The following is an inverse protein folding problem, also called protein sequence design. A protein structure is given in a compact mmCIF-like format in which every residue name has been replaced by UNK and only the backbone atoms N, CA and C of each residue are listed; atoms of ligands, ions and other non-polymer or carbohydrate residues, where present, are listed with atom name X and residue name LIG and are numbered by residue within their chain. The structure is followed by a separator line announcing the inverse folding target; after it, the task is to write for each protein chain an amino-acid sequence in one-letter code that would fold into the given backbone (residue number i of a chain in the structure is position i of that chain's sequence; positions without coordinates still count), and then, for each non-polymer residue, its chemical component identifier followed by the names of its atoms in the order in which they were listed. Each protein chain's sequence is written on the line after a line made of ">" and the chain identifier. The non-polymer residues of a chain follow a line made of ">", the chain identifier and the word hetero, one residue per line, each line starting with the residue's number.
data_IF_419290718140
#
_entry.id   IF_419290718140
#
_cell.length_a   1.000
_cell.length_b   1.000
_cell.length_c   1.000
_cell.angle_alpha   90.00
_cell.angle_beta   90.00
_cell.angle_gamma   90.00
#
_symmetry.space_group_name_H-M   'P 1'
#
loop_
_entity.id
_entity.type
_entity.pdbx_description
1 polymer ?
#
# COMPACT_ATOMS: atom_id res chain seq x y z
N UNK A 1 5.04 -10.55 -0.64
CA UNK A 1 3.75 -9.41 -0.93
C UNK A 1 4.46 -7.81 -1.28
N UNK A 2 5.15 -7.23 0.20
CA UNK A 2 5.49 -6.38 0.00
C UNK A 2 7.50 -6.14 -0.94
N UNK A 3 8.12 -7.00 -0.39
CA UNK A 3 9.07 -7.37 -1.40
C UNK A 3 9.21 -7.30 -2.90
N UNK A 4 7.86 -8.09 -3.14
CA UNK A 4 7.37 -7.97 -4.81
C UNK A 4 7.11 -6.62 -5.73
N UNK A 5 6.22 -5.37 -4.70
CA UNK A 5 6.29 -4.84 -5.08
C UNK A 5 7.37 -3.54 -4.75
N UNK A 6 8.60 -3.52 -3.80
CA UNK A 6 9.50 -2.56 -4.19
C UNK A 6 10.33 -3.38 -5.34
N UNK A 7 10.61 -4.87 -5.72
CA UNK A 7 11.20 -5.26 -6.74
C UNK A 7 10.68 -4.65 -8.41
N UNK A 8 9.21 -4.92 -8.41
CA UNK A 8 8.72 -3.76 -9.67
C UNK A 8 9.02 -2.78 -9.84
N UNK A 9 8.88 -1.87 -8.25
CA UNK A 9 8.89 -0.30 -8.43
C UNK A 9 10.13 0.06 -9.12
N UNK A 10 11.47 -0.65 -8.37
CA UNK A 10 12.65 -0.34 -8.51
C UNK A 10 13.04 -1.19 -10.21
N UNK A 11 12.61 -1.78 -10.76
CA UNK A 11 12.51 -2.42 -12.19
C UNK A 11 12.18 -1.10 -12.79
N UNK A 12 11.29 -0.25 -12.51
CA UNK A 12 10.27 0.62 -13.42
C UNK A 12 10.92 1.79 -13.44
N UNK A 13 11.59 2.24 -12.07
CA UNK A 13 12.86 3.03 -12.36
C UNK A 13 13.50 3.03 -12.82
N UNK A 14 14.46 1.51 -12.97
CA UNK A 14 15.63 1.45 -13.95
C UNK A 14 15.20 1.61 -15.31
N UNK A 15 13.96 1.48 -15.57
CA UNK A 15 13.31 1.47 -16.82
C UNK A 15 13.28 3.16 -17.49
N UNK A 16 12.11 3.67 -16.46
CA UNK A 16 12.29 5.15 -16.40
C UNK A 16 13.73 5.99 -16.89
N UNK A 17 14.33 5.67 -16.09
CA UNK A 17 15.93 6.00 -16.00
C UNK A 17 16.74 5.95 -17.21
N UNK A 18 16.47 4.35 -17.56
CA UNK A 18 16.86 4.42 -19.42
C UNK A 18 16.55 4.74 -20.55
N UNK A 19 15.00 5.24 -19.99
CA UNK A 19 14.35 5.73 -21.09
C UNK A 19 14.75 7.20 -20.81
N UNK A 20 15.03 7.87 -20.14
CA UNK A 20 15.10 9.27 -19.86
C UNK A 20 16.77 9.57 -20.37
N UNK A 21 17.72 8.92 -20.17
CA UNK A 21 18.97 8.47 -20.53
C UNK A 21 18.99 8.91 -22.40
N UNK A 22 18.08 8.29 -22.91
CA UNK A 22 18.31 7.74 -24.01
C UNK A 22 17.18 9.16 -24.76
N UNK A 23 16.39 9.77 -24.42
CA UNK A 23 16.15 10.66 -24.69
C UNK A 23 16.89 11.75 -24.44
N UNK A 24 17.69 11.95 -23.41
CA UNK A 24 19.01 12.77 -23.36
C UNK A 24 19.76 13.20 -24.42
N UNK A 25 19.81 11.51 -24.73
CA UNK A 25 20.85 11.86 -25.56
C UNK A 25 20.15 11.98 -27.28
N UNK A 26 19.16 11.74 -27.00
CA UNK A 26 18.54 12.33 -28.80
C UNK A 26 18.47 13.88 -28.84
N UNK A 27 18.24 14.09 -27.16
CA UNK A 27 18.15 15.92 -27.58
C UNK A 27 19.91 16.33 -27.90
N UNK A 28 20.50 15.69 -27.14
CA UNK A 28 22.06 16.34 -27.67
C UNK A 28 22.51 15.75 -28.92
N UNK A 29 22.37 15.09 -29.29
CA UNK A 29 22.24 14.56 -31.00
C UNK A 29 21.88 15.41 -31.99
N UNK A 30 20.41 15.93 -31.65
CA UNK A 30 19.59 16.62 -32.65
C UNK A 30 20.05 18.24 -32.11
N UNK A 31 20.20 18.58 -31.51
CA UNK A 31 20.93 19.85 -31.36
C UNK A 31 22.58 19.91 -31.72
N UNK A 32 23.52 19.18 -31.77
CA UNK A 32 24.72 19.13 -32.25
C UNK A 32 24.77 19.10 -33.57
N UNK A 33 23.42 18.07 -34.22
CA UNK A 33 23.38 18.20 -35.61
C UNK A 33 23.16 19.88 -36.37
N UNK A 34 22.11 20.23 -35.29
CA UNK A 34 21.56 21.50 -35.98
C UNK A 34 22.61 22.73 -35.62
N UNK A 35 23.37 22.62 -35.07
CA UNK A 35 24.17 23.71 -34.53
C UNK A 35 25.61 23.05 -34.12
N UNK A 36 26.73 23.27 -34.50
CA UNK A 36 27.53 22.52 -34.39
C UNK A 36 28.71 23.67 -33.16
N UNK A 37 28.43 24.71 -32.87
CA UNK A 37 28.42 25.21 -31.93
C UNK A 37 28.75 25.10 -30.90
N UNK A 38 27.10 24.20 -30.46
CA UNK A 38 26.42 24.28 -29.59
C UNK A 38 27.35 22.25 -28.99
N UNK A 39 27.75 21.83 -30.14
CA UNK A 39 28.78 20.66 -29.98
C UNK A 39 30.11 20.57 -29.33
N UNK A 40 30.48 22.02 -29.67
CA UNK A 40 31.96 22.49 -29.64
C UNK A 40 32.09 22.58 -28.14
N UNK A 41 30.74 23.35 -27.86
CA UNK A 41 30.80 23.22 -25.92
C UNK A 41 30.26 22.80 -25.22
N UNK A 42 29.92 21.58 -25.82
CA UNK A 42 29.63 20.52 -25.07
C UNK A 42 30.90 19.90 -24.74
N UNK A 43 31.47 19.72 -25.78
CA UNK A 43 33.12 18.86 -25.88
C UNK A 43 33.60 19.01 -25.15
N UNK A 44 33.89 20.82 -25.39
CA UNK A 44 34.86 21.82 -24.17
C UNK A 44 34.54 21.49 -22.40
N UNK A 45 32.98 21.31 -22.32
CA UNK A 45 32.85 21.06 -21.04
C UNK A 45 33.23 20.16 -20.41
N UNK A 46 32.72 18.83 -21.43
CA UNK A 46 33.47 17.51 -21.01
C UNK A 46 34.91 17.68 -20.91
N UNK A 47 35.61 18.08 -21.43
CA UNK A 47 37.26 17.98 -21.61
C UNK A 47 37.76 18.75 -20.07
N UNK A 48 36.96 19.92 -19.72
CA UNK A 48 37.19 20.71 -18.03
C UNK A 48 37.02 20.03 -17.23
N UNK A 49 35.87 18.75 -17.44
CA UNK A 49 35.49 18.33 -16.17
C UNK A 49 36.45 17.16 -15.99
N UNK A 50 37.22 16.30 -17.42
CA UNK A 50 37.76 15.44 -17.26
C UNK A 50 39.15 15.84 -16.81
N UNK A 51 39.56 17.01 -16.97
CA UNK A 51 40.89 17.94 -16.82
C UNK A 51 41.01 17.77 -15.22
N UNK A 52 39.71 18.58 -14.78
CA UNK A 52 39.37 18.67 -12.84
C UNK A 52 39.74 17.95 -12.28
N UNK A 53 38.85 16.80 -13.10
CA UNK A 53 38.90 15.20 -12.03
C UNK A 53 40.24 15.04 -11.99
N UNK A 54 41.23 14.23 -13.05
CA UNK A 54 42.80 14.80 -13.31
C UNK A 54 43.63 15.31 -12.30
N UNK A 55 43.53 16.72 -12.52
CA UNK A 55 43.90 17.60 -11.50
C UNK A 55 44.32 17.09 -10.24
N UNK A 56 42.76 16.92 -9.48
CA UNK A 56 42.39 16.59 -8.39
C UNK A 56 43.12 15.22 -8.00
N UNK A 57 43.21 14.15 -8.81
CA UNK A 57 43.60 12.55 -8.46
C UNK A 57 45.17 12.92 -8.61
N UNK A 58 45.95 13.22 -9.48
CA UNK A 58 47.58 14.06 -9.58
C UNK A 58 47.97 14.85 -8.41
N UNK A 59 47.38 15.21 -7.63
CA UNK A 59 47.66 16.19 -6.37
C UNK A 59 47.80 17.48 -6.80
N UNK A 60 47.91 17.55 -8.37
CA UNK A 60 48.45 19.09 -8.72
C UNK A 60 47.02 20.26 -8.94
N UNK A 61 46.63 20.89 -7.57
CA UNK A 61 46.39 22.52 -7.21
C UNK A 61 44.77 22.12 -7.25
N UNK A 62 44.67 23.05 -6.74
CA UNK A 62 43.01 23.54 -6.45
C UNK A 62 42.34 23.86 -7.93
N UNK A 63 41.25 23.10 -8.26
CA UNK A 63 40.41 23.65 -9.45
C UNK A 63 39.42 25.29 -8.80
N UNK A 64 40.20 25.81 -8.83
CA UNK A 64 39.59 26.96 -8.18
C UNK A 64 39.05 28.26 -9.51
N UNK A 65 39.61 27.70 -10.74
CA UNK A 65 38.86 28.49 -12.06
C UNK A 65 38.03 27.78 -12.70
N UNK A 66 37.81 26.31 -12.42
CA UNK A 66 36.91 25.31 -12.89
C UNK A 66 35.31 25.98 -13.04
N UNK A 67 34.90 26.18 -11.55
CA UNK A 67 33.44 27.09 -11.73
C UNK A 67 32.65 28.21 -12.80
N UNK A 68 34.07 28.75 -12.42
CA UNK A 68 33.98 30.44 -13.17
C UNK A 68 33.95 29.89 -15.12
N UNK A 69 34.82 28.70 -15.21
CA UNK A 69 34.68 28.33 -16.62
C UNK A 69 33.35 28.05 -17.41
N UNK A 70 32.61 27.08 -16.48
CA UNK A 70 31.74 26.59 -16.36
C UNK A 70 30.48 26.98 -16.51
N UNK A 71 30.58 28.16 -15.59
CA UNK A 71 29.64 29.36 -16.07
C UNK A 71 29.76 30.12 -17.32
N UNK A 72 30.50 30.42 -17.55
CA UNK A 72 30.51 31.06 -18.52
C UNK A 72 30.77 30.22 -19.63
N UNK A 73 30.79 28.90 -19.89
CA UNK A 73 30.16 28.34 -20.85
C UNK A 73 28.83 27.51 -20.98
N UNK A 74 28.74 27.49 -20.16
CA UNK A 74 26.81 27.91 -19.62
C UNK A 74 25.99 28.77 -20.07
N UNK A 75 26.75 29.80 -19.70
CA UNK A 75 25.26 30.70 -20.18
C UNK A 75 25.43 31.23 -21.36
N UNK A 76 26.70 31.12 -22.62
CA UNK A 76 26.38 31.09 -24.09
C UNK A 76 25.88 29.69 -24.37
N UNK A 77 26.10 28.39 -23.87
CA UNK A 77 25.36 27.69 -24.20
C UNK A 77 23.53 27.75 -24.16
N UNK A 78 23.27 28.68 -23.29
CA UNK A 78 21.44 29.12 -23.07
C UNK A 78 21.59 30.00 -23.98
N UNK A 79 22.37 30.54 -24.14
CA UNK A 79 21.83 31.38 -25.12
C UNK A 79 22.02 31.19 -26.73
N UNK A 80 23.07 30.18 -27.27
CA UNK A 80 23.01 29.34 -28.65
C UNK A 80 21.80 28.44 -28.65
N UNK A 81 21.53 28.09 -27.79
CA UNK A 81 19.81 27.34 -27.08
C UNK A 81 19.03 28.33 -27.44
N UNK A 82 18.83 29.17 -27.37
CA UNK A 82 17.69 30.36 -26.87
C UNK A 82 17.42 31.08 -28.64
N UNK A 83 18.96 31.00 -29.01
CA UNK A 83 19.11 31.57 -30.76
C UNK A 83 18.69 30.67 -31.75
N UNK A 84 19.15 29.66 -31.47
CA UNK A 84 18.33 28.25 -32.04
C UNK A 84 17.41 27.39 -31.83
N UNK A 85 16.19 28.58 -31.19
CA UNK A 85 14.59 28.52 -31.07
C UNK A 85 14.45 27.34 -30.31
N UNK A 86 15.36 26.73 -29.28
CA UNK A 86 15.12 25.71 -28.42
C UNK A 86 15.05 26.45 -26.63
N UNK A 87 14.60 25.87 -26.03
CA UNK A 87 14.48 26.29 -24.61
C UNK A 87 15.82 26.37 -23.97
N UNK A 88 16.50 27.26 -23.08
CA UNK A 88 17.39 27.12 -22.62
C UNK A 88 17.73 26.07 -21.80
N UNK A 89 16.88 25.57 -21.24
CA UNK A 89 16.86 24.36 -20.52
C UNK A 89 16.72 22.90 -20.90
N UNK A 90 16.88 22.91 -22.55
CA UNK A 90 16.58 21.85 -23.19
C UNK A 90 17.14 20.37 -23.11
N UNK A 91 18.52 21.14 -22.55
CA UNK A 91 19.71 19.84 -22.18
C UNK A 91 19.91 19.50 -20.61
N UNK A 92 18.99 20.12 -20.27
CA UNK A 92 18.72 19.68 -19.15
C UNK A 92 18.68 18.44 -18.24
N UNK A 93 19.08 17.42 -17.46
CA UNK A 93 18.60 16.63 -17.11
C UNK A 93 17.26 16.13 -17.15
N UNK A 94 16.78 15.30 -17.99
CA UNK A 94 15.21 14.68 -17.52
C UNK A 94 14.99 14.09 -16.19
N UNK A 95 13.82 14.55 -15.76
CA UNK A 95 13.69 13.45 -14.33
C UNK A 95 11.89 13.77 -14.13
N UNK A 96 11.28 12.48 -14.12
CA UNK A 96 10.22 12.38 -13.39
C UNK A 96 10.13 13.14 -11.87
N UNK A 97 10.78 12.74 -11.19
CA UNK A 97 10.86 13.29 -9.76
C UNK A 97 12.76 13.81 -9.55
N UNK A 98 12.76 15.63 -9.67
CA UNK A 98 13.88 16.02 -9.22
C UNK A 98 14.74 15.77 -7.94
N UNK A 99 13.70 15.37 -7.44
CA UNK A 99 14.36 15.01 -5.90
C UNK A 99 14.94 14.10 -5.68
N UNK A 100 14.62 12.45 -6.05
CA UNK A 100 15.42 11.39 -6.16
C UNK A 100 16.30 10.92 -7.56
N UNK A 101 15.65 12.10 -8.61
CA UNK A 101 16.45 11.74 -9.68
C UNK A 101 16.24 10.34 -10.05
N UNK A 102 14.59 9.89 -9.84
CA UNK A 102 13.99 8.57 -10.32
C UNK A 102 15.02 7.49 -9.85
N UNK A 103 15.21 7.69 -9.22
CA UNK A 103 15.86 6.16 -8.03
C UNK A 103 15.25 5.87 -7.39
N UNK A 104 14.03 6.77 -6.79
CA UNK A 104 12.74 5.89 -5.42
C UNK A 104 13.59 6.16 -4.28
N UNK A 105 15.17 6.54 -3.99
CA UNK A 105 15.69 6.85 -2.63
C UNK A 105 16.03 8.20 -2.45
N UNK A 106 16.54 8.70 -1.10
CA UNK A 106 17.08 10.14 -1.20
C UNK A 106 17.95 9.60 -0.07
N UNK A 107 18.61 10.41 0.28
CA UNK A 107 19.79 10.57 1.34
C UNK A 107 21.57 9.63 0.77
N UNK A 108 22.16 10.36 1.43
CA UNK A 108 23.86 10.05 1.59
C UNK A 108 24.28 9.03 1.83
N UNK A 109 23.66 8.96 3.38
CA UNK A 109 24.15 7.79 4.39
C UNK A 109 23.68 6.84 4.77
N UNK A 110 21.95 7.22 4.72
CA UNK A 110 20.61 6.39 4.78
C UNK A 110 19.81 6.99 3.90
N UNK A 111 19.41 5.38 3.06
CA UNK A 111 18.93 5.80 1.64
C UNK A 111 17.34 5.62 2.31
N UNK A 112 16.42 6.94 2.69
CA UNK A 112 15.19 6.85 2.83
C UNK A 112 14.40 6.57 1.85
N UNK A 113 12.91 6.14 1.15
CA UNK A 113 12.28 6.21 0.39
C UNK A 113 11.59 7.64 0.15
N UNK A 114 12.01 8.08 -1.31
CA UNK A 114 11.41 8.78 -1.89
C UNK A 114 9.76 9.07 -1.69
N UNK A 115 9.36 10.28 -1.55
CA UNK A 115 7.98 10.74 -1.53
C UNK A 115 7.04 9.81 -2.99
N UNK A 116 7.89 9.96 -3.79
CA UNK A 116 6.66 9.67 -5.07
C UNK A 116 6.97 8.49 -5.27
N UNK A 117 8.39 7.52 -4.28
CA UNK A 117 8.22 6.02 -4.62
C UNK A 117 7.13 5.12 -3.37
N UNK A 118 7.16 6.39 -2.23
CA UNK A 118 6.29 5.93 -1.47
C UNK A 118 4.61 6.00 -1.78
N UNK A 119 4.78 6.97 -2.55
CA UNK A 119 2.90 7.15 -2.86
C UNK A 119 2.48 5.87 -3.94
N UNK A 120 4.15 5.27 -4.55
CA UNK A 120 3.82 4.55 -5.58
C UNK A 120 3.59 3.29 -4.89
N UNK A 121 4.29 2.89 -3.66
CA UNK A 121 4.17 1.58 -3.25
C UNK A 121 2.81 1.56 -2.29
N UNK A 122 2.45 2.79 -1.79
CA UNK A 122 1.29 2.54 -1.17
C UNK A 122 -0.34 2.44 -1.89
N UNK A 123 0.02 2.86 -3.08
CA UNK A 123 -1.19 2.56 -4.17
C UNK A 123 -0.99 1.93 -4.24
N UNK A 124 -0.05 0.46 -4.59
CA UNK A 124 -0.20 -1.07 -5.11
C UNK A 124 -0.25 -1.58 -3.73
N UNK A 125 0.10 -1.22 -2.79
CA UNK A 125 -0.60 -2.30 -1.24
C UNK A 125 -1.49 -1.80 -1.24
N UNK A 126 -2.61 -0.92 -1.07
CA UNK A 126 -3.75 -0.35 -0.96
C UNK A 126 -4.97 -0.90 -2.22
N UNK A 127 -4.07 -1.28 -3.23
CA UNK A 127 -5.23 -1.88 -4.67
C UNK A 127 -5.11 -3.59 -4.12
N UNK A 128 -3.90 -3.74 -3.77
CA UNK A 128 -4.00 -5.24 -3.15
C UNK A 128 -4.88 -6.02 -2.25
N UNK A 129 -5.29 -5.18 -1.84
CA UNK A 129 -6.23 -5.48 -0.26
C UNK A 129 -7.58 -4.38 -1.05
N UNK A 130 -7.82 -4.54 -1.90
CA UNK A 130 -8.95 -3.77 -2.33
C UNK A 130 -9.32 -2.60 -1.98
N UNK A 131 -8.73 -1.60 -1.54
CA UNK A 131 -8.56 0.08 -0.48
C UNK A 131 -8.17 0.32 -1.85
N UNK A 132 -9.39 1.82 -1.98
CA UNK A 132 -9.26 2.56 -3.44
C UNK A 132 -8.78 3.94 -2.40
N UNK A 133 -7.57 4.38 -3.44
CA UNK A 133 -6.68 5.43 -3.20
C UNK A 133 -7.73 6.71 -2.70
N UNK A 134 -8.78 7.28 -3.69
CA UNK A 134 -10.25 7.98 -3.59
C UNK A 134 -11.23 7.60 -2.99
N UNK A 135 -10.90 8.36 -1.90
CA UNK A 135 -11.86 8.17 -1.14
C UNK A 135 -12.13 6.53 0.10
N UNK A 136 -10.34 6.83 0.22
CA UNK A 136 -10.08 5.67 1.23
C UNK A 136 -11.18 5.22 2.42
N UNK A 137 -11.19 4.55 2.97
CA UNK A 137 -12.24 4.09 4.36
C UNK A 137 -10.99 4.25 5.26
N UNK A 138 -10.78 5.28 5.87
CA UNK A 138 -10.22 5.39 7.25
C UNK A 138 -11.20 6.15 8.19
N UNK A 139 -10.62 5.48 9.30
CA UNK A 139 -10.74 6.40 10.79
C UNK A 139 -11.03 7.63 10.89
N UNK A 140 -10.18 8.73 10.42
CA UNK A 140 -10.42 9.57 10.41
C UNK A 140 -11.88 10.43 8.81
N UNK A 141 -12.01 9.23 7.95
CA UNK A 141 -13.20 9.70 7.40
C UNK A 141 -14.78 9.08 7.62
N UNK A 142 -14.46 8.25 8.79
CA UNK A 142 -16.24 7.83 9.97
C UNK A 142 -16.39 9.07 10.20
N UNK A 143 -17.89 9.23 9.93
CA UNK A 143 -18.83 10.11 10.09
C UNK A 143 -20.08 9.20 11.06
N UNK A 144 -20.08 9.75 12.28
CA UNK A 144 -20.80 9.14 13.18
C UNK A 144 -22.31 9.95 12.68
N UNK A 145 -22.38 10.49 12.68
CA UNK A 145 -23.78 11.17 11.87
C UNK A 145 -24.71 10.37 10.74
N UNK A 146 -24.03 9.32 10.61
CA UNK A 146 -25.00 8.22 9.40
C UNK A 146 -25.75 7.45 10.71
N UNK A 147 -25.11 7.72 11.81
CA UNK A 147 -26.30 6.33 12.94
C UNK A 147 -27.30 7.39 13.39
N UNK A 148 -27.93 6.52 14.30
CA UNK A 148 -29.19 7.41 15.07
C UNK A 148 -28.56 7.39 16.52
N UNK A 149 -29.41 8.66 16.71
CA UNK A 149 -29.33 8.56 18.53
C UNK A 149 -30.61 7.93 18.95
N UNK A 150 -31.12 7.32 18.40
CA UNK A 150 -32.27 6.37 18.92
C UNK A 150 -31.62 5.18 20.28
N UNK A 151 -32.12 4.97 21.03
CA UNK A 151 -31.87 4.07 22.20
C UNK A 151 -32.20 2.54 20.50
N UNK A 152 -31.13 2.23 20.85
CA UNK A 152 -31.20 0.29 20.67
C UNK A 152 -31.92 -0.50 21.51
N UNK A 153 -32.67 -1.36 20.77
CA UNK A 153 -33.84 -2.08 21.49
C UNK A 153 -33.18 -2.94 22.48
N UNK A 154 -33.75 -2.73 23.85
CA UNK A 154 -33.63 -3.04 25.30
C UNK A 154 -32.18 -3.01 25.87
N UNK A 155 -31.65 -1.60 24.57
CA UNK A 155 -30.07 -1.32 25.31
C UNK A 155 -30.43 0.08 25.81
N UNK A 156 -29.33 0.70 26.79
CA UNK A 156 -29.25 2.21 27.21
C UNK A 156 -28.00 2.99 26.54
N UNK A 157 -28.10 2.42 25.55
CA UNK A 157 -27.03 3.17 24.32
C UNK A 157 -27.73 3.52 22.96
N UNK A 158 -27.51 4.41 22.41
CA UNK A 158 -27.98 4.46 21.02
C UNK A 158 -27.55 4.13 19.80
N UNK A 159 -27.86 3.93 19.05
CA UNK A 159 -26.69 3.08 17.98
C UNK A 159 -25.41 3.84 17.65
N UNK A 160 -25.31 5.08 17.44
CA UNK A 160 -24.15 6.05 17.15
C UNK A 160 -23.66 5.55 18.42
N UNK A 161 -23.68 5.84 19.63
CA UNK A 161 -22.61 5.61 20.97
C UNK A 161 -21.96 4.04 20.69
N UNK A 162 -22.81 3.16 20.53
CA UNK A 162 -22.75 2.13 20.18
C UNK A 162 -21.72 1.93 19.17
N UNK A 163 -22.00 2.27 17.69
CA UNK A 163 -20.85 2.47 16.77
C UNK A 163 -19.27 3.31 16.92
N UNK A 164 -19.44 3.95 18.22
CA UNK A 164 -18.51 5.06 18.30
C UNK A 164 -17.73 3.83 19.09
N UNK A 165 -18.20 2.99 19.97
CA UNK A 165 -17.31 2.20 20.80
C UNK A 165 -16.89 0.89 20.04
N UNK A 166 -17.56 0.74 19.20
CA UNK A 166 -17.20 -0.35 18.12
C UNK A 166 -16.01 0.21 17.44
N UNK A 167 -15.93 1.48 16.91
CA UNK A 167 -15.15 2.09 16.02
C UNK A 167 -13.84 2.15 17.02
N UNK A 168 -14.17 2.85 18.15
CA UNK A 168 -12.50 2.62 19.25
C UNK A 168 -11.70 1.33 19.54
N UNK A 169 -12.55 0.20 19.61
CA UNK A 169 -12.11 -0.70 19.55
C UNK A 169 -11.58 -1.54 18.34
N UNK A 170 -12.33 -1.06 17.22
CA UNK A 170 -11.16 -1.24 15.54
C UNK A 170 -9.80 -0.34 15.84
N UNK A 171 -10.34 0.81 16.17
CA UNK A 171 -8.78 1.41 16.37
C UNK A 171 -7.59 1.27 16.84
N UNK A 172 -8.25 0.90 18.43
CA UNK A 172 -7.00 0.40 19.19
C UNK A 172 -6.58 -0.95 18.74
N UNK A 173 -7.26 -1.75 17.92
CA UNK A 173 -6.76 -2.94 17.67
C UNK A 173 -5.51 -2.47 16.05
N UNK A 174 -6.21 -2.04 15.33
CA UNK A 174 -5.30 -1.50 14.60
C UNK A 174 -3.70 -0.49 15.41
N UNK A 175 -3.76 0.22 16.35
CA UNK A 175 -2.80 1.00 16.72
C UNK A 175 -2.16 0.19 17.92
N UNK A 176 -2.36 -1.19 18.42
CA UNK A 176 -1.35 -1.54 19.09
C UNK A 176 -0.85 -3.57 18.69
N UNK A 177 -1.96 -3.48 17.52
CA UNK A 177 -1.71 -5.62 16.90
C UNK A 177 -0.19 -4.72 16.67
N UNK A 178 0.93 -6.29 17.26
CA UNK A 178 0.69 -7.72 17.79
C UNK A 178 0.49 -7.66 18.98
N UNK A 179 0.35 -6.28 19.96
CA UNK A 179 0.09 -6.27 21.17
C UNK A 179 -1.15 -6.07 21.64
N UNK A 180 -1.78 -6.07 20.81
CA UNK A 180 -3.60 -6.42 20.86
C UNK A 180 -4.11 -7.05 22.01
N UNK A 181 -5.54 -6.83 22.87
CA UNK A 181 -5.70 -7.60 23.97
C UNK A 181 -6.05 -9.20 23.69
N UNK A 182 -6.45 -9.43 22.02
CA UNK A 182 -6.99 -10.76 21.51
C UNK A 182 -5.96 -10.79 19.88
N UNK A 183 -5.35 -11.40 19.49
CA UNK A 183 -5.38 -11.57 18.24
C UNK A 183 -6.00 -11.43 17.12
N UNK A 184 -7.87 -11.88 17.11
CA UNK A 184 -8.47 -11.87 16.28
C UNK A 184 -9.73 -11.00 16.99
N UNK A 185 -10.49 -10.48 15.46
CA UNK A 185 -11.71 -10.04 15.59
C UNK A 185 -12.62 -10.39 14.78
N UNK A 186 -13.80 -11.00 15.63
CA UNK A 186 -15.00 -11.20 14.89
C UNK A 186 -16.61 -10.14 14.76
N UNK A 187 -16.28 -9.43 13.85
CA UNK A 187 -17.27 -8.36 13.60
C UNK A 187 -18.73 -9.25 12.74
N UNK A 188 -20.06 -9.33 13.76
CA UNK A 188 -20.96 -9.73 13.80
C UNK A 188 -22.34 -8.70 13.59
N UNK A 189 -23.48 -8.74 12.81
CA UNK A 189 -24.82 -8.22 12.74
C UNK A 189 -24.83 -8.08 11.47
N UNK A 190 -26.09 -7.59 11.36
CA UNK A 190 -27.42 -6.96 10.32
C UNK A 190 -26.04 -6.52 8.76
N UNK A 191 -26.24 -6.38 7.85
CA UNK A 191 -25.65 -5.91 6.95
C UNK A 191 -26.44 -4.19 6.91
N UNK A 192 -25.50 -3.20 6.52
CA UNK A 192 -25.57 -2.00 5.97
C UNK A 192 -25.45 -1.03 7.72
N UNK A 193 -24.40 -2.07 8.70
CA UNK A 193 -23.69 -1.24 9.47
C UNK A 193 -22.14 -0.50 9.92
N UNK A 194 -21.51 -0.88 8.50
CA UNK A 194 -20.29 -0.18 8.61
C UNK A 194 -19.40 -1.38 9.13
N UNK A 195 -19.22 -2.52 8.96
CA UNK A 195 -18.86 -3.88 9.00
C UNK A 195 -16.96 -3.54 8.29
N UNK A 196 -17.47 -3.68 6.98
CA UNK A 196 -16.39 -3.54 5.93
C UNK A 196 -15.81 -2.24 5.77
N UNK A 197 -16.46 -0.96 6.32
CA UNK A 197 -15.68 0.52 6.28
C UNK A 197 -15.03 -0.03 7.41
N UNK A 198 -15.44 -0.05 8.74
CA UNK A 198 -14.38 -0.47 9.75
C UNK A 198 -12.90 -1.16 9.95
N UNK A 199 -13.12 -2.58 8.81
CA UNK A 199 -12.07 -3.66 8.52
C UNK A 199 -11.21 -2.47 7.06
N UNK A 200 -11.81 -1.65 6.43
CA UNK A 200 -11.01 -1.21 5.33
C UNK A 200 -10.20 0.23 5.91
N UNK A 201 -10.54 0.76 6.81
CA UNK A 201 -9.98 1.28 8.09
C UNK A 201 -8.56 0.82 8.91
N UNK A 202 -9.04 0.02 9.35
CA UNK A 202 -7.86 -1.24 10.36
C UNK A 202 -7.02 -1.28 9.23
N UNK A 203 -7.40 -2.11 8.08
CA UNK A 203 -6.59 -2.33 7.03
C UNK A 203 -5.08 -1.12 6.64
N UNK A 204 -6.34 -0.08 6.43
CA UNK A 204 -5.26 1.22 5.78
C UNK A 204 -4.14 1.67 7.36
N UNK A 205 -4.96 1.44 8.72
CA UNK A 205 -4.08 1.68 9.69
C UNK A 205 -2.52 0.49 9.47
N UNK A 206 -3.02 -0.66 9.75
CA UNK A 206 -2.34 -1.49 10.04
C UNK A 206 -1.53 -1.55 8.77
N UNK A 207 -1.61 -1.70 7.31
CA UNK A 207 -0.66 -1.33 6.36
C UNK A 207 0.34 -0.04 6.48
N UNK A 208 0.28 1.25 6.98
CA UNK A 208 0.85 2.72 7.12
C UNK A 208 1.68 2.13 8.23
N UNK A 209 1.19 1.19 9.49
CA UNK A 209 2.53 0.99 10.39
C UNK A 209 3.29 -0.23 9.84
N UNK A 210 3.55 -0.39 8.86
CA UNK A 210 4.26 -1.36 7.96
C UNK A 210 4.22 -2.72 8.14
N UNK A 211 2.91 -3.15 8.57
CA UNK A 211 1.85 -4.39 8.75
C UNK A 211 2.23 -5.28 7.53
N UNK A 212 1.81 -6.54 7.36
CA UNK A 212 1.75 -6.85 6.12
C UNK A 212 0.36 -7.67 6.09
N UNK A 213 -0.69 -6.48 5.70
CA UNK A 213 -2.54 -7.12 5.68
C UNK A 213 -2.85 -7.37 4.69
N UNK A 214 -3.83 -8.38 4.48
CA UNK A 214 -4.32 -9.22 3.21
C UNK A 214 -5.83 -9.40 3.72
N UNK A 215 -7.04 -8.78 2.45
CA UNK A 215 -7.86 -8.77 2.83
C UNK A 215 -9.05 -8.93 1.06
N UNK A 216 -9.80 -10.01 1.79
CA UNK A 216 -10.16 -10.64 0.54
C UNK A 216 -11.80 -11.22 1.47
N UNK A 217 -12.85 -11.44 0.59
CA UNK A 217 -14.01 -11.64 0.59
C UNK A 217 -14.14 -13.09 1.10
N UNK A 218 -15.02 -13.93 1.74
CA UNK A 218 -15.24 -14.98 2.21
C UNK A 218 -15.33 -16.12 0.75
N UNK A 219 -15.97 -15.58 -0.03
CA UNK A 219 -16.21 -16.15 -1.64
C UNK A 219 -14.78 -15.94 -1.92
N UNK A 220 -14.09 -15.40 -2.39
CA UNK A 220 -12.53 -15.72 -2.82
C UNK A 220 -11.33 -16.34 -2.23
N UNK A 221 -11.47 -16.51 -0.41
CA UNK A 221 -11.16 -17.20 -0.17
C UNK A 221 -11.44 -19.11 -0.43
N UNK A 222 -12.80 -18.90 -0.57
CA UNK A 222 -13.32 -20.30 -0.50
C UNK A 222 -12.30 -20.78 -2.52
N UNK A 223 -13.42 -19.56 -3.36
CA UNK A 223 -12.00 -20.14 -4.40
C UNK A 223 -10.19 -19.89 -4.64
N UNK A 224 -9.66 -19.74 -3.65
CA UNK A 224 -8.05 -19.84 -3.34
C UNK A 224 -8.27 -21.31 -2.84
N UNK A 225 -9.16 -21.96 -1.95
CA UNK A 225 -8.90 -23.19 -1.37
C UNK A 225 -9.28 -24.00 -2.40
N UNK A 226 -10.31 -24.00 -2.81
CA UNK A 226 -10.66 -25.23 -4.12
C UNK A 226 -9.47 -25.28 -5.19
N UNK A 227 -9.13 -24.21 -5.70
CA UNK A 227 -8.08 -24.10 -6.51
C UNK A 227 -6.55 -24.85 -5.33
N UNK A 228 -6.27 -24.71 -5.04
CA UNK A 228 -5.33 -25.09 -3.55
C UNK A 228 -5.47 -26.38 -3.61
N UNK A 229 -7.02 -27.04 -3.30
CA UNK A 229 -7.10 -28.34 -3.38
C UNK A 229 -6.79 -29.32 -4.57
N UNK A 230 -7.11 -28.38 -5.73
CA UNK A 230 -7.16 -29.53 -7.12
C UNK A 230 -5.68 -29.27 -7.88
N UNK A 231 -5.41 -28.31 -7.25
CA UNK A 231 -4.37 -27.81 -8.35
C UNK A 231 -2.57 -28.84 -7.91
N UNK A 232 -3.23 -29.09 -6.07
CA UNK A 232 -2.28 -29.09 -5.45
C UNK A 232 -0.63 -28.20 -5.52
N UNK A 233 -1.45 -26.95 -5.61
CA UNK A 233 -0.45 -25.58 -5.86
C UNK A 233 -0.87 -25.09 -4.50
N UNK A 234 -0.09 -24.62 -3.47
CA UNK A 234 -0.80 -24.07 -2.29
C UNK A 234 -0.01 -22.57 -2.10
N UNK A 235 0.38 -22.12 -2.88
CA UNK A 235 1.65 -21.01 -2.87
C UNK A 235 0.63 -19.70 -2.36
N UNK A 236 -0.50 -19.40 -3.14
CA UNK A 236 -1.75 -18.35 -2.95
C UNK A 236 -2.43 -18.80 -1.03
N UNK A 237 -2.28 -20.38 -0.89
CA UNK A 237 -2.98 -20.61 0.31
C UNK A 237 -1.62 -20.15 1.38
N UNK A 238 -0.32 -20.38 1.37
CA UNK A 238 0.17 -20.18 1.87
C UNK A 238 1.01 -18.97 2.34
N UNK A 239 0.54 -17.47 1.20
CA UNK A 239 0.16 -16.16 1.45
C UNK A 239 -0.82 -15.76 2.33
N UNK A 240 -2.23 -16.69 2.92
CA UNK A 240 -2.76 -16.15 3.45
C UNK A 240 -2.73 -16.82 5.30
N UNK A 241 -1.73 -18.01 5.31
CA UNK A 241 -1.05 -18.28 6.05
C UNK A 241 -0.27 -17.83 6.75
N UNK A 242 0.48 -17.02 6.01
CA UNK A 242 1.70 -16.36 6.45
C UNK A 242 1.79 -14.34 6.44
N UNK A 243 1.05 -13.99 5.86
CA UNK A 243 0.46 -12.33 6.59
C UNK A 243 -0.08 -12.14 8.34
N UNK A 244 0.85 -10.66 8.50
CA UNK A 244 0.77 -10.50 9.68
C UNK A 244 -1.07 -10.27 10.38
N UNK A 245 -1.45 -9.71 9.19
CA UNK A 245 -3.25 -9.50 9.60
C UNK A 245 -3.94 -10.29 8.12
N UNK A 246 -4.97 -11.07 8.21
CA UNK A 246 -5.35 -11.69 7.77
C UNK A 246 -6.84 -11.07 7.55
N UNK A 247 -7.84 -10.44 6.51
CA UNK A 247 -9.36 -9.90 6.76
C UNK A 247 -10.19 -10.76 5.81
N UNK A 248 -11.61 -11.56 6.57
CA UNK A 248 -12.19 -12.18 5.25
C UNK A 248 -13.80 -11.70 5.87
N UNK A 249 -13.81 -10.55 4.86
CA UNK A 249 -15.29 -10.17 4.48
C UNK A 249 -16.51 -11.05 4.30
N UNK A 250 -17.56 -10.64 4.66
CA UNK A 250 -18.80 -11.27 4.39
C UNK A 250 -18.83 -12.84 4.82
N UNK A 251 -18.17 -13.27 6.04
CA UNK A 251 -18.00 -15.15 6.33
C UNK A 251 -19.83 -15.18 6.31
N UNK A 252 -19.91 -16.64 5.53
CA UNK A 252 -21.32 -16.81 5.15
C UNK A 252 -21.97 -17.24 3.60
N UNK A 253 -21.40 -15.71 3.22
CA UNK A 253 -22.35 -15.88 1.81
C UNK A 253 -21.60 -16.62 0.63
N UNK A 254 -20.21 -17.29 1.41
CA UNK A 254 -19.51 -18.20 0.60
C UNK A 254 -20.85 -19.35 0.28
N UNK A 255 -20.92 -20.11 -1.02
CA UNK A 255 -21.07 -21.66 -1.24
C UNK A 255 -20.68 -22.65 -0.39
N UNK A 256 -21.29 -23.63 0.30
CA UNK A 256 -20.73 -24.57 1.25
C UNK A 256 -20.90 -25.34 0.68
N UNK A 257 -19.10 -25.68 0.31
CA UNK A 257 -19.07 -27.80 0.11
C UNK A 257 -18.22 -27.70 1.30
N UNK A 258 -19.11 -28.79 1.73
CA UNK A 258 -18.53 -29.52 3.05
C UNK A 258 -17.16 -30.05 3.18
N UNK A 259 -16.27 -30.62 2.24
CA UNK A 259 -15.25 -31.10 2.48
C UNK A 259 -13.62 -30.36 2.00
N UNK A 260 -14.47 -29.15 1.91
CA UNK A 260 -13.21 -27.58 1.14
C UNK A 260 -13.65 -26.67 2.15
N UNK A 261 -14.78 -26.18 2.12
CA UNK A 261 -14.56 -25.04 2.56
C UNK A 261 -14.45 -24.85 4.44
N UNK A 262 -15.59 -25.59 4.86
CA UNK A 262 -15.00 -26.47 6.57
C UNK A 262 -13.99 -26.66 6.64
N UNK A 263 -13.46 -27.68 5.92
CA UNK A 263 -12.40 -27.99 6.54
C UNK A 263 -10.57 -26.84 5.82
N UNK A 264 -10.90 -26.14 5.24
CA UNK A 264 -10.06 -25.00 4.71
C UNK A 264 -10.17 -23.97 5.84
N UNK A 265 -11.03 -23.57 6.30
CA UNK A 265 -11.29 -22.13 7.24
C UNK A 265 -10.87 -23.01 8.33
N UNK A 266 -11.46 -23.96 8.62
CA UNK A 266 -10.86 -24.72 9.92
C UNK A 266 -9.19 -24.73 10.16
N UNK A 267 -8.53 -25.21 9.28
CA UNK A 267 -7.75 -25.07 8.96
C UNK A 267 -6.50 -23.59 9.53
N UNK A 268 -7.33 -23.04 8.39
CA UNK A 268 -6.62 -21.27 8.16
C UNK A 268 -7.01 -20.60 9.82
N UNK A 269 -8.03 -20.89 10.29
CA UNK A 269 -8.35 -20.08 11.63
C UNK A 269 -7.48 -20.96 12.36
N UNK A 270 -7.06 -22.47 12.63
CA UNK A 270 -6.05 -22.96 13.20
C UNK A 270 -4.58 -22.65 13.68
N UNK A 271 -4.20 -22.81 12.19
CA UNK A 271 -2.71 -22.35 11.97
C UNK A 271 -2.61 -21.24 12.18
N UNK A 272 -3.55 -20.29 12.19
CA UNK A 272 -3.12 -18.88 11.87
C UNK A 272 -2.83 -18.27 13.56
N UNK A 273 -4.24 -18.94 14.34
CA UNK A 273 -3.81 -18.68 15.90
C UNK A 273 -2.72 -19.31 16.66
N UNK A 274 -2.23 -20.74 16.18
CA UNK A 274 -1.12 -21.26 16.45
C UNK A 274 0.12 -20.79 16.30
N UNK A 275 0.25 -20.20 15.07
CA UNK A 275 0.99 -19.04 14.76
C UNK A 275 1.09 -17.55 15.30
N UNK A 276 0.28 -17.41 16.22
CA UNK A 276 0.11 -16.20 16.86
C UNK A 276 -0.72 -14.62 15.95
N UNK A 277 -1.02 -15.12 15.17
CA UNK A 277 -1.20 -14.41 13.82
C UNK A 277 -2.66 -13.64 13.63
N UNK A 278 -3.11 -12.47 13.62
CA UNK A 278 -4.12 -11.86 13.61
C UNK A 278 -5.09 -12.16 12.80
N UNK A 279 -6.08 -12.27 13.08
CA UNK A 279 -7.37 -12.80 11.90
C UNK A 279 -8.55 -12.03 12.10
N UNK A 280 -8.95 -10.88 11.15
CA UNK A 280 -9.98 -10.42 11.34
C UNK A 280 -11.00 -10.67 10.43
N UNK A 281 -12.75 -11.16 11.03
CA UNK A 281 -13.67 -11.94 10.54
C UNK A 281 -15.03 -11.28 10.27
N UNK A 282 -15.74 -10.72 9.08
CA UNK A 282 -16.48 -9.99 9.66
C UNK A 282 -18.30 -10.79 9.20
N UNK A 283 -19.08 -10.76 9.04
CA UNK A 283 -20.30 -12.15 9.03
C UNK A 283 -22.01 -11.24 9.35
N UNK A 284 -22.67 -11.38 8.59
CA UNK A 284 -23.81 -10.87 8.90
C UNK A 284 -24.67 -11.99 9.48
N UNK A 285 -24.01 -13.22 9.64
CA UNK A 285 -25.14 -14.06 10.60
C UNK A 285 -24.84 -14.14 11.91
N UNK A 286 -26.13 -14.51 12.85
CA UNK A 286 -26.00 -14.58 14.13
C UNK A 286 -24.73 -15.66 14.32
N UNK A 287 -24.69 -15.66 16.32
CA UNK A 287 -24.11 -16.81 16.47
C UNK A 287 -24.79 -18.18 16.43
N UNK A 288 -25.97 -18.11 16.09
CA UNK A 288 -26.68 -19.38 16.42
C UNK A 288 -26.69 -19.83 14.84
N UNK A 289 -26.68 -19.03 13.63
CA UNK A 289 -26.15 -19.30 12.49
C UNK A 289 -25.26 -19.72 12.01
N UNK A 290 -24.14 -18.83 12.47
CA UNK A 290 -22.92 -19.84 12.36
C UNK A 290 -22.57 -21.08 13.08
N UNK A 291 -22.99 -21.15 13.64
CA UNK A 291 -23.12 -22.49 14.63
C UNK A 291 -23.79 -23.74 13.55
N UNK A 292 -24.97 -23.09 12.71
CA UNK A 292 -25.38 -24.45 11.88
C UNK A 292 -25.13 -24.15 11.13
N UNK A 293 -24.54 -23.15 10.63
CA UNK A 293 -23.71 -23.38 9.36
C UNK A 293 -21.89 -24.20 9.30
N UNK A 294 -21.60 -23.52 9.92
CA UNK A 294 -20.14 -24.03 10.38
C UNK A 294 -20.00 -24.92 11.87
N UNK A 295 -19.12 -26.00 11.31
CA UNK A 295 -18.92 -26.83 12.69
C UNK A 295 -18.90 -26.33 14.47
N UNK A 296 -19.35 -26.89 14.94
CA UNK A 296 -18.73 -26.41 16.56
C UNK A 296 -17.27 -25.94 16.81
N UNK A 297 -16.13 -26.54 16.58
CA UNK A 297 -14.89 -26.66 16.33
C UNK A 297 -14.61 -25.22 15.37
N UNK A 298 -14.87 -24.62 14.67
CA UNK A 298 -14.96 -23.50 13.94
C UNK A 298 -15.39 -22.72 14.73
N UNK A 299 -16.66 -22.20 15.06
CA UNK A 299 -16.95 -21.57 15.58
C UNK A 299 -16.90 -21.63 17.56
N UNK A 300 -16.39 -22.40 18.42
CA UNK A 300 -15.24 -22.61 19.50
C UNK A 300 -14.11 -21.45 19.46
N UNK A 301 -13.55 -21.64 18.34
CA UNK A 301 -12.55 -20.94 18.08
C UNK A 301 -12.81 -19.31 18.23
N UNK A 302 -13.68 -19.30 16.91
CA UNK A 302 -13.70 -17.98 17.01
C UNK A 302 -14.71 -17.33 18.02
N UNK A 303 -15.64 -17.85 18.82
CA UNK A 303 -15.40 -17.65 19.98
C UNK A 303 -14.97 -17.90 21.41
N UNK A 304 -13.36 -18.04 21.23
CA UNK A 304 -13.18 -18.22 22.33
C UNK A 304 -12.01 -16.52 22.90
N UNK A 305 -12.65 -16.01 24.12
CA UNK A 305 -12.35 -14.72 24.64
C UNK A 305 -10.84 -14.44 24.64
N UNK A 306 -10.05 -15.66 25.13
CA UNK A 306 -8.61 -15.10 24.64
C UNK A 306 -7.83 -15.36 23.57
N UNK A 307 -8.37 -15.38 22.52
CA UNK A 307 -8.28 -15.35 21.00
C UNK A 307 -8.57 -14.49 20.31
N UNK A 308 -9.96 -14.09 20.38
CA UNK A 308 -11.14 -13.28 19.22
C UNK A 308 -12.05 -12.66 20.53
N UNK A 309 -11.31 -11.49 20.11
CA UNK A 309 -13.07 -10.31 20.22
C UNK A 309 -14.18 -9.94 19.51
N UNK A 310 -15.25 -10.80 20.06
CA UNK A 310 -16.73 -10.57 19.58
C UNK A 310 -17.23 -8.61 19.40
N UNK A 311 -17.29 -8.61 17.96
CA UNK A 311 -17.94 -7.44 17.93
C UNK A 311 -19.30 -7.18 17.59
N UNK A 312 -20.50 -7.11 18.31
CA UNK A 312 -21.55 -7.25 17.57
C UNK A 312 -22.16 -6.07 17.13
N UNK A 313 -22.72 -6.13 16.23
CA UNK A 313 -23.07 -4.81 15.16
C UNK A 313 -24.69 -4.65 15.81
N UNK A 314 -25.17 -3.71 16.02
CA UNK A 314 -26.80 -3.80 16.41
C UNK A 314 -26.96 -2.19 15.73
N UNK A 315 -28.94 -2.29 15.21
CA UNK A 315 -29.21 -0.80 14.48
C UNK A 315 -29.72 -1.35 13.46
N UNK A 316 -30.22 -0.08 12.64
CA UNK A 316 -30.37 0.00 11.15
C UNK A 316 -29.51 0.19 10.44
N UNK A 317 -29.60 -0.05 8.87
CA UNK A 317 -28.61 0.28 7.65
C UNK A 317 -29.12 1.79 7.50
N UNK A 318 -28.19 2.24 7.78
CA UNK A 318 -27.61 3.35 7.98
C UNK A 318 -27.78 3.84 5.99
N UNK A 319 -27.68 2.72 4.85
CA UNK A 319 -27.36 2.46 3.28
C UNK A 319 -29.27 3.04 3.04
N UNK A 320 -30.29 2.74 3.86
CA UNK A 320 -31.51 3.09 3.67
C UNK A 320 -32.06 4.64 4.18
N UNK A 321 -31.10 5.12 5.14
CA UNK A 321 -31.71 6.38 5.73
C UNK A 321 -31.62 7.09 4.35
N UNK A 322 -32.50 8.39 3.88
CA UNK A 322 -32.45 9.49 3.15
C UNK A 322 -31.36 10.42 3.90
N UNK A 323 -30.57 11.28 3.68
CA UNK A 323 -30.27 12.25 3.91
C UNK A 323 -30.59 12.88 3.95
#
# INVERSE_FOLDING_TARGET
>A
MRNAILRDLMTENEQLRAANAREELRRREEVSRRCPEIAAILEQRQQLIFQGVRNVLDGQGSAENLPQQMEVLTARLERLLQENGYPATYLDPVYRCARCKDTGYVGETVRDMCDCMKSRYYARLYRQVGLSEKGAQSFETYNENLFSTDLLPNQRISQRECMALLRDICQEYADTYPHSPTPDLLLTGPSGLGKTFLMHAMAKRLLDRGLNVLMLSAYRFLDLARKAYFSHDGGEMDTLMETDVLMLDDLGSEPLMENITIVQLFNLINERQTAGRGTVLSTNLTVGELQARYTERIVSRLMDPRQCTLLQFMGSDIRRRKA
#
